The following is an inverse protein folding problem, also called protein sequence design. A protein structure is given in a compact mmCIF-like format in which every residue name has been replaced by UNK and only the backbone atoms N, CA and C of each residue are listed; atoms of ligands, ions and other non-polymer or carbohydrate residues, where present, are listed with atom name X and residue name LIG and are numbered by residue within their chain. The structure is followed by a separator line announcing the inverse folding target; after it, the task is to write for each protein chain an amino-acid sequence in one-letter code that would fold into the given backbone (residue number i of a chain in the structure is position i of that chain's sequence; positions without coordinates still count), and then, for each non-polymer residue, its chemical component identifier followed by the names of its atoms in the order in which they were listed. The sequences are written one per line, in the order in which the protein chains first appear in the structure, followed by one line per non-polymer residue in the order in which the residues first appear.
data_IF_351978790378
#
_entry.id   IF_351978790378
#
_cell.length_a   1.000
_cell.length_b   1.000
_cell.length_c   1.000
_cell.angle_alpha   90.00
_cell.angle_beta   90.00
_cell.angle_gamma   90.00
#
_symmetry.space_group_name_H-M   'P 1'
#
loop_
_entity.id
_entity.type
_entity.pdbx_description
1 polymer ?
#
# COMPACT_ATOMS: atom_id res chain seq x y z
N UNK A 1 6.14 14.91 -12.68
CA UNK A 1 6.54 13.66 -11.96
C UNK A 1 7.62 12.50 -12.45
N UNK A 2 8.14 12.21 -11.69
CA UNK A 2 9.59 11.11 -12.07
C UNK A 2 9.86 10.00 -11.85
N UNK A 3 9.35 9.21 -11.94
CA UNK A 3 9.64 7.72 -11.80
C UNK A 3 10.75 6.73 -12.05
N UNK A 4 11.62 6.59 -11.80
CA UNK A 4 13.23 6.02 -12.00
C UNK A 4 12.89 4.37 -11.71
N UNK A 5 13.39 3.63 -12.65
CA UNK A 5 13.33 2.20 -12.79
C UNK A 5 15.51 2.05 -12.89
N UNK A 6 15.55 1.73 -11.95
CA UNK A 6 17.26 1.20 -11.94
C UNK A 6 17.69 0.20 -12.16
N UNK A 7 18.30 -0.90 -12.66
CA UNK A 7 19.21 -1.65 -12.36
C UNK A 7 20.09 -2.06 -11.99
N UNK A 8 20.79 -3.55 -11.65
CA UNK A 8 22.05 -3.68 -10.52
C UNK A 8 23.28 -2.99 -12.16
N UNK A 9 24.15 -2.23 -11.21
CA UNK A 9 25.54 -2.05 -12.27
C UNK A 9 26.23 -2.88 -12.15
N UNK A 10 26.49 -4.09 -11.27
CA UNK A 10 27.46 -5.06 -10.93
C UNK A 10 26.72 -6.08 -12.13
N UNK A 11 27.46 -6.32 -13.21
CA UNK A 11 26.95 -7.57 -14.66
C UNK A 11 26.60 -8.97 -13.93
N UNK A 12 27.16 -9.33 -13.24
CA UNK A 12 26.94 -10.66 -12.09
C UNK A 12 25.43 -10.60 -11.91
N UNK A 13 25.53 -9.34 -11.32
CA UNK A 13 23.53 -9.56 -10.67
C UNK A 13 22.55 -8.91 -11.42
N UNK A 14 23.10 -8.08 -12.69
CA UNK A 14 22.38 -8.27 -13.69
C UNK A 14 22.36 -9.24 -14.52
N UNK A 15 23.15 -10.24 -14.78
CA UNK A 15 22.52 -11.49 -15.21
C UNK A 15 21.89 -11.91 -14.65
N UNK A 16 21.78 -12.45 -13.52
CA UNK A 16 21.39 -12.95 -12.57
C UNK A 16 20.00 -13.00 -12.73
N UNK A 17 19.61 -10.98 -12.29
CA UNK A 17 17.86 -10.52 -12.60
C UNK A 17 17.27 -10.81 -14.01
N UNK A 18 18.47 -11.02 -14.82
CA UNK A 18 17.69 -11.07 -16.25
C UNK A 18 17.38 -12.66 -16.65
N UNK A 19 18.09 -13.54 -15.99
CA UNK A 19 17.94 -14.81 -15.83
C UNK A 19 16.80 -15.46 -15.57
N UNK A 20 16.37 -14.93 -14.54
CA UNK A 20 15.13 -14.96 -13.09
C UNK A 20 13.89 -14.19 -14.22
N UNK A 21 14.16 -13.55 -14.76
CA UNK A 21 12.99 -12.59 -15.68
C UNK A 21 12.70 -13.53 -17.05
N UNK A 22 13.86 -14.17 -17.66
CA UNK A 22 13.37 -14.68 -18.98
C UNK A 22 13.01 -16.22 -18.32
N UNK A 23 13.23 -16.70 -17.02
CA UNK A 23 12.66 -17.76 -16.40
C UNK A 23 11.34 -17.73 -15.81
N UNK A 24 10.75 -16.55 -15.91
CA UNK A 24 9.32 -15.57 -16.05
C UNK A 24 8.56 -15.54 -16.95
N UNK A 25 8.96 -15.42 -17.87
CA UNK A 25 8.65 -15.07 -19.31
C UNK A 25 8.38 -13.72 -19.31
N UNK A 26 9.46 -12.99 -18.35
CA UNK A 26 9.74 -11.70 -18.48
C UNK A 26 11.11 -11.31 -19.54
N UNK A 27 11.25 -9.79 -20.13
CA UNK A 27 12.20 -9.36 -20.44
C UNK A 27 12.80 -8.23 -18.73
N UNK A 28 13.91 -7.70 -19.18
CA UNK A 28 14.27 -6.69 -18.54
C UNK A 28 13.58 -5.08 -19.07
N UNK A 29 12.97 -4.90 -20.25
CA UNK A 29 11.69 -3.91 -20.87
C UNK A 29 10.60 -4.06 -20.08
N UNK A 30 9.98 -5.35 -20.23
CA UNK A 30 8.82 -5.56 -19.41
C UNK A 30 8.79 -5.60 -18.03
N UNK A 31 9.64 -5.86 -17.14
CA UNK A 31 10.01 -5.34 -15.78
C UNK A 31 9.91 -4.43 -15.88
N UNK A 32 10.51 -3.38 -16.01
CA UNK A 32 10.19 -1.72 -16.11
C UNK A 32 8.94 -1.09 -16.56
N UNK A 33 8.58 -1.82 -17.82
CA UNK A 33 6.83 -1.45 -18.27
C UNK A 33 5.99 -1.63 -17.06
N UNK A 34 6.10 -2.94 -16.21
CA UNK A 34 5.44 -3.33 -14.97
C UNK A 34 5.03 -2.35 -14.46
N UNK A 35 6.81 -1.87 -13.63
CA UNK A 35 6.28 -0.56 -12.87
C UNK A 35 6.15 0.65 -13.29
N UNK A 36 5.90 1.10 -14.18
CA UNK A 36 5.28 2.02 -15.31
C UNK A 36 3.71 1.93 -14.96
N UNK A 37 3.68 1.14 -15.61
CA UNK A 37 1.85 0.33 -15.28
C UNK A 37 1.23 0.63 -13.87
N UNK A 38 2.10 0.30 -13.10
CA UNK A 38 1.19 -0.43 -11.32
C UNK A 38 1.20 1.01 -11.17
N UNK A 39 1.49 2.54 -11.44
CA UNK A 39 1.87 3.51 -11.18
C UNK A 39 0.73 4.05 -11.08
N UNK A 40 -0.17 3.96 -12.24
CA UNK A 40 -1.39 4.66 -12.88
C UNK A 40 -2.43 4.12 -11.25
N UNK A 41 -2.43 2.99 -11.41
CA UNK A 41 -3.46 1.72 -10.51
C UNK A 41 -2.43 2.28 -8.74
N UNK A 42 -1.73 2.10 -8.40
CA UNK A 42 -0.96 2.60 -7.28
C UNK A 42 -1.82 3.89 -7.39
N UNK A 43 -2.11 5.22 -7.59
CA UNK A 43 -2.62 6.49 -7.85
C UNK A 43 -3.98 5.75 -7.45
N UNK A 44 -4.88 4.98 -8.69
CA UNK A 44 -6.43 4.97 -7.97
C UNK A 44 -6.77 3.91 -6.65
N UNK A 45 -6.05 3.51 -6.48
CA UNK A 45 -6.02 2.20 -4.85
C UNK A 45 -6.05 3.54 -4.01
N UNK A 46 -5.07 4.53 -4.27
CA UNK A 46 -5.01 5.45 -3.19
C UNK A 46 -6.28 6.55 -3.20
N UNK A 47 -6.70 6.75 -4.29
CA UNK A 47 -7.74 7.58 -4.52
C UNK A 47 -8.95 7.10 -4.24
N UNK A 48 -9.17 6.35 -4.58
CA UNK A 48 -10.78 5.01 -3.68
C UNK A 48 -10.25 5.51 -2.24
N UNK A 49 -9.15 4.75 -1.63
CA UNK A 49 -9.45 4.90 0.15
C UNK A 49 -8.96 6.50 0.87
N UNK A 50 -8.76 7.39 -0.13
CA UNK A 50 -8.83 8.98 0.26
C UNK A 50 -10.20 9.47 -0.03
N UNK A 51 -10.87 8.99 -0.60
CA UNK A 51 -12.16 9.56 -1.30
C UNK A 51 -13.32 9.09 0.48
N UNK A 52 -13.05 7.52 0.89
CA UNK A 52 -13.61 7.65 1.91
C UNK A 52 -13.09 8.58 3.32
N UNK A 53 -12.18 8.93 3.40
CA UNK A 53 -11.51 9.59 4.66
C UNK A 53 -12.07 11.25 4.50
N UNK A 54 -11.98 11.25 2.91
CA UNK A 54 -12.06 12.79 2.75
C UNK A 54 -13.91 13.14 3.23
N UNK A 55 -14.94 11.99 2.81
CA UNK A 55 -16.43 12.36 3.16
C UNK A 55 -15.95 12.31 4.46
N UNK A 56 -15.65 11.12 5.05
CA UNK A 56 -15.66 11.59 6.76
C UNK A 56 -15.39 13.21 7.53
N UNK A 57 -14.22 13.95 6.51
CA UNK A 57 -13.44 14.95 7.27
C UNK A 57 -14.52 15.94 6.90
N UNK A 58 -15.17 15.82 5.83
CA UNK A 58 -16.32 16.84 5.74
C UNK A 58 -16.90 17.30 6.19
N UNK A 59 -17.95 16.33 7.16
CA UNK A 59 -18.57 16.42 8.20
C UNK A 59 -17.77 17.32 9.29
N UNK A 60 -19.14 17.98 10.01
CA UNK A 60 -18.74 19.10 10.94
C UNK A 60 -17.57 18.43 12.32
N UNK A 61 -16.93 19.31 12.43
CA UNK A 61 -15.63 18.77 13.33
C UNK A 61 -16.35 17.46 14.36
N UNK A 62 -17.64 18.27 15.23
CA UNK A 62 -18.22 17.35 16.32
C UNK A 62 -18.82 15.70 15.91
N UNK A 63 -18.83 15.88 14.59
CA UNK A 63 -19.66 14.74 14.21
C UNK A 63 -18.52 13.72 13.37
N UNK A 64 -17.17 14.07 12.90
CA UNK A 64 -16.36 13.29 12.83
C UNK A 64 -16.19 12.20 12.72
N UNK A 65 -15.88 11.33 14.45
CA UNK A 65 -15.74 10.78 15.12
C UNK A 65 -16.85 9.83 14.70
N UNK A 66 -18.38 10.31 14.75
CA UNK A 66 -19.12 8.99 14.67
C UNK A 66 -19.83 9.18 13.25
N UNK A 67 -18.96 9.90 12.27
CA UNK A 67 -19.18 9.56 10.67
C UNK A 67 -18.26 8.14 10.52
N UNK A 68 -16.68 8.68 11.36
CA UNK A 68 -15.65 7.86 11.09
C UNK A 68 -16.36 6.32 11.49
N UNK A 69 -16.60 6.36 12.61
CA UNK A 69 -17.56 4.90 13.12
C UNK A 69 -18.55 4.48 12.54
N UNK A 70 -19.47 5.43 11.59
CA UNK A 70 -20.03 4.80 10.41
C UNK A 70 -19.65 4.35 9.27
N UNK A 71 -18.45 4.57 9.08
CA UNK A 71 -17.82 3.91 7.86
C UNK A 71 -17.21 2.23 8.08
N UNK A 72 -17.67 1.21 7.44
CA UNK A 72 -17.74 -0.24 8.03
C UNK A 72 -15.42 -0.26 7.49
N UNK A 73 -15.50 0.32 6.89
CA UNK A 73 -14.01 -0.01 6.06
C UNK A 73 -13.06 0.71 6.77
N UNK A 74 -13.10 1.99 7.43
CA UNK A 74 -12.25 2.77 8.36
C UNK A 74 -12.01 2.06 9.83
N UNK A 75 -13.20 1.40 10.23
CA UNK A 75 -13.33 0.59 11.74
C UNK A 75 -12.57 -0.28 11.11
N UNK A 76 -12.80 -1.19 10.27
CA UNK A 76 -12.05 -2.54 9.73
C UNK A 76 -10.68 -2.38 9.98
N UNK A 77 -10.41 -1.33 9.22
CA UNK A 77 -8.70 -1.34 9.05
C UNK A 77 -7.84 -0.30 9.97
N UNK A 78 -8.66 0.34 10.26
CA UNK A 78 -8.07 1.75 11.80
C UNK A 78 -8.43 1.08 12.83
N UNK A 79 -9.59 0.57 13.74
CA UNK A 79 -10.19 0.52 14.32
C UNK A 79 -10.93 1.69 15.05
N UNK A 80 -11.11 1.61 16.56
CA UNK A 80 -12.20 2.41 17.21
C UNK A 80 -11.13 3.83 16.71
N UNK A 81 -12.01 5.09 16.35
CA UNK A 81 -11.84 6.45 16.61
C UNK A 81 -12.35 7.53 17.72
N UNK A 82 -11.75 7.46 19.47
CA UNK A 82 -12.59 8.09 20.32
C UNK A 82 -11.92 9.45 20.13
N UNK A 83 -11.66 9.75 19.21
CA UNK A 83 -11.32 11.63 18.52
C UNK A 83 -10.78 12.18 17.41
N UNK A 84 -11.49 13.04 17.05
CA UNK A 84 -11.37 13.47 16.11
C UNK A 84 -10.39 13.56 15.22
N UNK A 85 -8.70 14.08 16.11
CA UNK A 85 -7.32 13.66 15.76
C UNK A 85 -7.15 12.51 15.07
N UNK A 86 -8.02 11.44 15.54
CA UNK A 86 -7.72 10.18 14.97
C UNK A 86 -8.15 9.91 13.59
N UNK A 87 -9.55 10.54 13.01
CA UNK A 87 -9.87 11.15 11.76
C UNK A 87 -8.68 11.73 11.04
N UNK A 88 -8.22 13.15 11.62
CA UNK A 88 -7.21 13.62 11.02
C UNK A 88 -6.32 13.45 10.73
N UNK A 89 -5.74 12.59 11.49
CA UNK A 89 -4.41 11.68 11.08
C UNK A 89 -4.54 10.19 10.36
N UNK A 90 -5.80 9.76 9.98
CA UNK A 90 -6.07 8.73 9.19
C UNK A 90 -5.73 9.41 7.38
N UNK A 91 -6.43 10.45 7.18
CA UNK A 91 -6.70 12.00 6.27
C UNK A 91 -5.46 12.12 5.92
N UNK A 92 -4.51 12.58 6.44
CA UNK A 92 -3.62 13.25 6.41
C UNK A 92 -2.55 12.15 6.14
N UNK A 93 -2.49 10.68 6.38
CA UNK A 93 -1.59 9.62 6.08
C UNK A 93 -1.72 9.44 4.34
N UNK A 94 -3.11 9.66 4.70
CA UNK A 94 -3.54 9.04 2.96
C UNK A 94 -3.10 9.93 1.56
N UNK A 95 -3.44 11.43 2.01
CA UNK A 95 -3.08 12.73 1.58
C UNK A 95 -1.90 12.61 1.24
N UNK A 96 -0.96 12.38 2.56
CA UNK A 96 0.54 12.30 2.64
C UNK A 96 0.85 11.04 1.34
N UNK A 97 0.58 10.10 1.33
CA UNK A 97 0.94 8.62 0.58
C UNK A 97 0.79 8.75 -0.79
N UNK A 98 -0.45 9.64 -1.48
CA UNK A 98 -1.10 10.31 -2.89
C UNK A 98 -0.16 11.12 -3.33
N UNK A 99 0.11 12.22 -2.50
CA UNK A 99 1.56 13.07 -2.44
C UNK A 99 2.53 12.70 -2.91
N UNK A 100 3.06 11.54 -2.45
CA UNK A 100 4.36 10.98 -2.77
C UNK A 100 4.36 10.30 -3.39
N UNK A 101 3.38 9.23 -4.02
CA UNK A 101 3.44 8.21 -5.39
C UNK A 101 3.42 9.57 -6.33
N UNK A 102 2.22 10.97 -6.50
CA UNK A 102 2.15 11.84 -7.69
C UNK A 102 3.75 12.43 -7.63
N UNK A 103 4.71 12.40 -6.72
CA UNK A 103 5.63 13.07 -6.99
C UNK A 103 6.92 12.56 -7.68
N UNK A 104 6.80 11.03 -7.42
CA UNK A 104 7.60 10.40 -8.07
C UNK A 104 8.65 9.31 -7.41
N UNK A 105 8.84 8.38 -7.88
CA UNK A 105 9.73 7.67 -6.47
C UNK A 105 11.18 6.45 -7.39
N UNK A 106 12.07 6.05 -6.66
CA UNK A 106 13.20 5.41 -7.56
C UNK A 106 13.38 3.96 -7.45
N UNK A 107 12.25 2.55 -8.22
CA UNK A 107 12.96 1.45 -7.76
C UNK A 107 14.05 0.78 -7.92
N UNK A 108 14.61 0.37 -7.61
CA UNK A 108 15.81 -1.11 -7.69
C UNK A 108 15.42 -2.20 -8.34
N UNK A 109 15.53 -2.51 -9.34
CA UNK A 109 15.29 -4.05 -9.63
C UNK A 109 16.23 -4.80 -9.16
N UNK A 110 16.05 -5.90 -8.61
CA UNK A 110 16.82 -7.10 -7.94
C UNK A 110 16.37 -8.04 -8.46
N UNK A 111 17.42 -9.44 -8.17
CA UNK A 111 17.06 -10.73 -8.37
C UNK A 111 17.22 -11.03 -7.10
N UNK A 112 16.16 -11.89 -6.44
CA UNK A 112 16.03 -12.89 -5.88
C UNK A 112 17.17 -13.52 -5.28
N UNK A 113 17.14 -13.78 -3.94
CA UNK A 113 17.61 -14.34 -3.08
C UNK A 113 17.29 -15.44 -2.35
N UNK A 114 17.79 -16.30 -1.40
CA UNK A 114 17.52 -17.51 -0.48
C UNK A 114 16.21 -16.78 0.16
N UNK A 115 16.45 -15.72 0.69
CA UNK A 115 15.60 -15.06 1.79
C UNK A 115 15.30 -13.81 1.58
N UNK A 116 14.74 -13.37 0.01
CA UNK A 116 14.49 -11.61 -0.09
C UNK A 116 13.37 -11.57 0.29
N UNK A 117 12.74 -10.30 0.54
CA UNK A 117 10.68 -9.80 0.26
C UNK A 117 10.64 -9.66 -0.90
N UNK A 118 9.54 -9.32 -1.10
CA UNK A 118 8.62 -8.82 -2.45
C UNK A 118 9.44 -7.33 -3.04
N UNK A 119 9.46 -6.52 -1.76
CA UNK A 119 9.80 -5.14 -1.91
C UNK A 119 11.06 -5.22 -0.82
N UNK A 120 11.59 -3.93 -0.44
CA UNK A 120 12.36 -3.60 0.36
C UNK A 120 12.90 -1.82 0.23
N UNK A 121 12.12 -0.84 1.26
CA UNK A 121 11.87 0.75 0.99
C UNK A 121 13.92 0.88 1.70
N UNK A 122 14.36 1.45 0.86
CA UNK A 122 15.65 2.21 1.24
C UNK A 122 15.90 3.28 1.11
N UNK A 123 15.65 3.90 2.43
CA UNK A 123 16.01 5.08 2.79
C UNK A 123 15.94 5.57 4.11
N UNK A 124 16.55 6.84 4.28
CA UNK A 124 15.83 7.37 5.87
C UNK A 124 14.61 7.72 5.62
N UNK A 125 13.89 7.87 6.93
CA UNK A 125 12.75 7.90 7.79
C UNK A 125 12.88 9.77 7.31
N UNK A 126 11.47 10.04 6.58
CA UNK A 126 11.64 11.56 5.91
C UNK A 126 12.16 11.80 4.60
N UNK A 127 12.87 11.02 3.66
CA UNK A 127 13.50 12.22 2.55
C UNK A 127 12.35 12.31 1.17
N UNK A 128 12.76 13.16 0.83
CA UNK A 128 12.01 14.13 -0.07
C UNK A 128 11.42 12.69 -1.08
N UNK A 129 12.57 12.24 -1.44
CA UNK A 129 12.02 10.91 -2.52
C UNK A 129 12.14 9.19 -2.00
N UNK A 130 11.04 8.65 -2.09
CA UNK A 130 11.22 7.35 -1.95
C UNK A 130 12.38 6.46 -2.74
N UNK A 131 12.68 5.51 -2.35
CA UNK A 131 13.41 4.66 -3.01
C UNK A 131 13.21 3.35 -2.34
N UNK A 132 12.74 2.02 -3.08
CA UNK A 132 12.80 0.52 -2.91
C UNK A 132 13.49 -0.06 -3.64
N UNK A 133 13.70 -0.92 -3.04
CA UNK A 133 14.04 -2.59 -3.77
C UNK A 133 12.58 -3.10 -4.50
N UNK A 134 12.80 -3.28 -5.82
CA UNK A 134 11.70 -4.72 -5.95
C UNK A 134 12.45 -5.76 -6.22
N UNK A 135 12.17 -6.98 -5.79
CA UNK A 135 12.46 -8.11 -6.39
C UNK A 135 11.87 -8.72 -7.10
N UNK A 136 12.23 -10.49 -8.00
CA UNK A 136 11.76 -10.48 -9.01
C UNK A 136 10.65 -11.41 -9.03
N UNK A 137 10.22 -11.92 -7.63
CA UNK A 137 8.97 -11.93 -7.15
C UNK A 137 7.98 -10.99 -6.54
N UNK A 138 8.39 -9.78 -6.61
CA UNK A 138 7.59 -8.70 -6.34
C UNK A 138 7.23 -7.91 -7.84
N UNK A 139 7.47 -8.23 -8.97
CA UNK A 139 8.02 -8.01 -10.33
C UNK A 139 6.33 -8.66 -10.98
N UNK A 140 6.43 -9.76 -10.34
CA UNK A 140 5.42 -11.07 -11.08
C UNK A 140 4.65 -11.04 -10.37
N UNK A 141 3.82 -10.47 -9.38
CA UNK A 141 2.77 -10.07 -8.92
C UNK A 141 1.90 -9.35 -9.77
N UNK A 142 0.61 -9.87 -10.19
CA UNK A 142 -0.44 -9.34 -10.84
C UNK A 142 -0.37 -7.72 -10.55
N UNK A 143 -0.97 -6.52 -11.38
CA UNK A 143 -1.12 -5.51 -11.62
C UNK A 143 -1.55 -4.57 -10.48
N UNK A 144 -2.20 -5.07 -9.75
CA UNK A 144 -3.05 -4.72 -8.91
C UNK A 144 -2.47 -4.76 -7.48
N UNK A 145 -1.78 -6.53 -7.20
CA UNK A 145 -0.97 -6.26 -5.73
C UNK A 145 0.14 -5.94 -6.30
N UNK A 146 1.06 -5.78 -7.45
CA UNK A 146 2.39 -5.09 -7.88
C UNK A 146 2.08 -3.12 -7.52
N UNK A 147 0.65 -2.39 -7.39
CA UNK A 147 0.46 -1.56 -6.79
C UNK A 147 0.27 -1.50 -5.48
N UNK A 148 -0.54 -1.81 -5.00
CA UNK A 148 -0.38 -2.45 -3.55
C UNK A 148 0.73 -2.63 -2.88
N UNK A 149 1.88 -3.06 -3.16
CA UNK A 149 3.24 -3.32 -2.60
C UNK A 149 3.13 -1.93 -3.00
N UNK A 150 3.48 -1.12 -4.16
CA UNK A 150 4.67 0.02 -4.27
C UNK A 150 3.46 1.06 -3.08
N UNK A 151 2.54 1.29 -2.96
CA UNK A 151 1.80 1.92 -1.76
C UNK A 151 2.24 1.75 -0.41
N UNK A 152 2.65 0.25 -0.31
CA UNK A 152 3.49 -0.30 1.23
C UNK A 152 4.43 -0.14 0.98
N UNK A 153 5.31 -0.14 0.31
CA UNK A 153 6.85 0.44 0.21
C UNK A 153 7.13 2.25 0.87
N UNK A 154 6.34 2.66 -0.35
CA UNK A 154 6.54 4.25 -0.18
C UNK A 154 6.01 4.83 1.57
N UNK A 155 4.56 3.64 1.97
CA UNK A 155 4.55 4.23 3.37
C UNK A 155 5.59 4.00 4.20
N UNK A 156 6.48 2.73 4.11
CA UNK A 156 7.43 2.78 5.39
C UNK A 156 8.43 3.85 5.34
N UNK A 157 8.22 5.02 5.13
CA UNK A 157 8.99 6.37 4.81
C UNK A 157 8.18 6.95 6.50
N UNK A 158 7.35 6.68 6.69
CA UNK A 158 6.61 7.24 7.99
C UNK A 158 5.68 5.59 8.90
N UNK A 159 6.11 4.83 8.65
CA UNK A 159 6.06 3.31 9.66
C UNK A 159 7.33 2.65 9.23
N UNK A 160 7.08 1.59 10.50
CA UNK A 160 8.01 0.39 10.29
C UNK A 160 6.61 -0.60 10.18
N UNK A 161 6.88 -1.61 10.03
CA UNK A 161 6.41 -3.23 9.85
C UNK A 161 5.87 -3.00 11.32
N UNK A 162 4.76 -3.46 11.54
CA UNK A 162 3.30 -3.61 13.13
C UNK A 162 3.99 -5.38 13.01
N UNK A 163 3.52 -5.95 14.30
CA UNK A 163 3.53 -6.87 14.99
C UNK A 163 2.25 -7.50 15.39
N UNK A 164 1.82 -8.58 15.25
CA UNK A 164 0.82 -9.06 16.89
C UNK A 164 1.57 -10.15 16.94
N UNK A 165 2.49 -9.82 18.27
CA UNK A 165 3.39 -10.73 19.10
C UNK A 165 4.37 -10.44 18.16
N UNK A 166 4.76 -11.62 18.14
CA UNK A 166 6.45 -11.68 17.48
C UNK A 166 6.01 -11.65 15.95
N UNK A 167 4.92 -11.97 15.21
CA UNK A 167 4.91 -12.17 13.91
C UNK A 167 4.65 -10.58 13.53
N UNK A 168 5.09 -10.79 11.86
CA UNK A 168 4.60 -9.57 11.17
C UNK A 168 3.07 -9.31 10.67
N UNK A 169 3.06 -8.11 10.67
CA UNK A 169 1.39 -7.96 10.48
C UNK A 169 1.30 -8.29 8.68
N UNK A 170 1.32 -8.83 7.98
CA UNK A 170 0.82 -9.55 6.57
C UNK A 170 -0.37 -9.83 6.32
N UNK A 171 -1.28 -9.27 5.36
CA UNK A 171 -2.36 -9.53 4.77
C UNK A 171 -3.13 -9.07 5.11
N UNK A 172 -4.63 -9.20 4.83
CA UNK A 172 -5.59 -8.66 5.03
C UNK A 172 -6.35 -8.84 6.75
N UNK A 173 -6.51 -10.53 7.16
CA UNK A 173 -6.28 -10.42 8.30
C UNK A 173 -5.99 -10.47 9.64
N UNK A 174 -4.15 -10.10 9.48
CA UNK A 174 -3.61 -9.55 10.37
C UNK A 174 -3.55 -8.16 10.52
N UNK A 175 -3.82 -7.51 9.54
CA UNK A 175 -4.47 -6.00 9.44
C UNK A 175 -5.64 -5.29 10.43
N UNK A 176 -6.85 -6.30 9.86
CA UNK A 176 -8.02 -6.29 10.43
C UNK A 176 -7.70 -6.25 12.04
N UNK A 177 -7.02 -7.82 12.75
CA UNK A 177 -6.88 -8.11 13.93
C UNK A 177 -5.75 -6.26 14.68
N UNK A 178 -4.69 -6.49 13.71
CA UNK A 178 -4.40 -5.48 14.04
C UNK A 178 -5.12 -4.48 14.46
N UNK A 179 -6.12 -3.67 13.54
CA UNK A 179 -7.38 -2.96 14.22
C UNK A 179 -8.20 -2.80 15.06
N UNK A 180 -8.84 -4.71 15.48
CA UNK A 180 -9.54 -4.63 16.33
C UNK A 180 -9.15 -5.10 17.54
N UNK A 181 -7.92 -5.12 17.79
CA UNK A 181 -6.67 -5.17 19.21
C UNK A 181 -5.56 -4.12 19.42
N UNK A 182 -5.19 -3.41 18.74
CA UNK A 182 -4.33 -2.20 18.62
C UNK A 182 -4.31 -1.45 17.69
N UNK A 183 -5.67 -0.36 17.41
CA UNK A 183 -6.06 0.39 16.77
C UNK A 183 -5.20 1.78 16.42
N UNK A 184 -4.24 1.97 18.09
CA UNK A 184 -3.28 3.10 17.31
C UNK A 184 -2.04 2.75 16.76
N UNK A 185 -1.77 1.22 16.99
CA UNK A 185 -0.55 0.63 15.99
C UNK A 185 -1.41 -0.02 14.27
N UNK A 186 -2.36 0.19 14.41
CA UNK A 186 -2.91 0.09 13.11
C UNK A 186 -3.28 1.23 11.85
N UNK A 187 -3.10 2.40 12.35
CA UNK A 187 -3.36 3.73 12.35
C UNK A 187 -1.63 4.11 12.03
N UNK A 188 -0.60 3.36 12.16
CA UNK A 188 0.60 3.36 12.09
C UNK A 188 1.73 2.15 11.46
N UNK A 189 0.40 1.22 10.55
CA UNK A 189 0.79 0.44 10.02
C UNK A 189 0.98 0.34 8.30
N UNK A 190 1.67 0.39 7.70
CA UNK A 190 1.77 0.40 6.05
C UNK A 190 0.53 -0.29 5.97
N UNK A 191 0.80 -1.94 6.03
CA UNK A 191 -0.57 -2.50 5.48
C UNK A 191 -1.46 -2.55 5.98
N UNK A 192 -2.08 -1.62 7.06
CA UNK A 192 -3.41 -1.71 7.43
C UNK A 192 -3.58 -0.33 6.09
N UNK A 193 -2.31 0.56 5.79
CA UNK A 193 -3.15 1.18 4.67
C UNK A 193 -3.49 0.89 3.43
N UNK A 194 -2.01 0.02 2.97
CA UNK A 194 -2.27 -0.74 1.81
C UNK A 194 -4.14 -1.71 1.77
N UNK A 195 -4.52 -2.19 2.83
CA UNK A 195 -5.25 -3.35 2.66
C UNK A 195 -6.46 -2.66 2.74
N UNK A 196 -6.68 -0.92 3.45
CA UNK A 196 -7.87 -0.46 3.21
C UNK A 196 -7.67 0.17 1.93
N UNK A 197 -7.02 0.58 1.26
CA UNK A 197 -7.03 1.51 0.03
C UNK A 197 -7.56 0.34 -0.87
N UNK A 198 -7.05 -0.87 -0.64
CA UNK A 198 -7.46 -2.16 -1.87
C UNK A 198 -8.96 -2.89 -1.61
N UNK A 199 -8.98 -2.42 -0.85
CA UNK A 199 -10.46 -3.28 0.18
C UNK A 199 -11.74 -2.13 -0.43
N UNK A 200 -11.43 -0.37 -0.32
CA UNK A 200 -11.97 0.63 -0.84
C UNK A 200 -12.32 0.72 -2.38
N UNK A 201 -11.11 0.40 -3.27
CA UNK A 201 -11.77 0.15 -4.55
C UNK A 201 -12.13 -1.00 -5.12
N UNK A 202 -12.13 -2.58 -4.35
CA UNK A 202 -13.02 -3.22 -4.85
C UNK A 202 -14.61 -2.86 -4.01
N UNK A 203 -14.82 -2.04 -3.14
CA UNK A 203 -16.19 -1.82 -2.60
C UNK A 203 -16.48 -0.63 -3.47
N UNK A 204 -15.97 -0.28 -4.15
CA UNK A 204 -16.93 1.02 -5.22
C UNK A 204 -16.30 0.10 -6.87
N UNK A 205 -15.73 -1.00 -7.02
CA UNK A 205 -16.38 -1.85 -7.45
C UNK A 205 -17.52 -2.67 -7.66
N UNK A 206 -17.82 -3.00 -6.36
CA UNK A 206 -19.26 -3.50 -6.08
C UNK A 206 -20.10 -2.79 -5.66
N UNK A 207 -19.78 -1.69 -5.68
CA UNK A 207 -21.29 -0.35 -5.53
C UNK A 207 -21.99 0.17 -6.79
N UNK A 208 -21.12 -0.07 -7.79
CA UNK A 208 -21.31 -0.66 -9.33
C UNK A 208 -22.23 -2.26 -9.47
N UNK A 209 -22.18 -2.78 -8.45
CA UNK A 209 -22.94 -4.07 -8.52
C UNK A 209 -23.46 -4.63 -7.01
N UNK A 210 -23.97 -3.78 -6.52
CA UNK A 210 -24.75 -3.94 -5.01
C UNK A 210 -24.78 -5.33 -4.33
N UNK A 211 -25.22 -6.24 -5.22
CA UNK A 211 -25.09 -7.47 -4.60
C UNK A 211 -24.42 -8.55 -3.70
N UNK A 212 -22.45 -7.96 -3.97
CA UNK A 212 -21.57 -8.87 -3.74
C UNK A 212 -20.99 -7.76 -2.42
N UNK A 213 -21.32 -6.43 -2.14
CA UNK A 213 -20.44 -6.00 -1.08
C UNK A 213 -20.73 -6.38 0.72
N UNK A 214 -22.24 -7.06 0.47
CA UNK A 214 -21.99 -8.04 1.92
C UNK A 214 -21.59 -9.31 2.20
N UNK A 215 -21.23 -9.94 1.17
CA UNK A 215 -20.41 -10.76 1.07
C UNK A 215 -19.25 -11.00 0.92
N UNK A 216 -18.55 -9.98 0.75
CA UNK A 216 -16.83 -9.26 0.60
C UNK A 216 -16.80 -9.43 2.29
N UNK A 217 -17.45 -8.11 2.58
CA UNK A 217 -17.82 -7.47 3.96
C UNK A 217 -18.08 -8.91 5.03
N UNK A 218 -18.40 -9.93 5.20
CA UNK A 218 -18.88 -10.83 5.45
C UNK A 218 -18.01 -12.12 5.55
N UNK A 219 -16.98 -12.13 4.44
CA UNK A 219 -15.45 -13.29 4.33
C UNK A 219 -14.34 -12.65 5.45
#
# INVERSE_FOLDING_TARGET
MTIRVITPSVRSRRNKLRDQLQTAGLSMADAHQRVYDAYPVALELLDAGFEIIDEVRQAPRQDRVDAFMAEPLLVEFFGEATRVRHVNNVHRRLEGLRDRVERGFTVALKPDGKKTPLAQTTGALNTTRVRFRLYTRGIRLDIWDLAALINHEIGHQWFKDQKLGTEPVYGTQAARDLARYHPRRARKSTENYEQFCSAAHIAEGLQSNRDDLEVFLAA
#
